data_IF_096454323519
#
_entry.id   IF_096454323519
#
_cell.length_a   1.000
_cell.length_b   1.000
_cell.length_c   1.000
_cell.angle_alpha   90.00
_cell.angle_beta   90.00
_cell.angle_gamma   90.00
#
_symmetry.space_group_name_H-M   'P 1'
#
loop_
_entity.id
_entity.type
_entity.pdbx_description
1 polymer ?
#
# COMPACT_ATOMS: atom_id res chain seq x y z
N UNK A 1 -8.54 -9.55 -34.41
CA UNK A 1 -9.63 -9.48 -32.96
C UNK A 1 -8.46 -8.22 -32.11
N UNK A 2 -9.42 -7.44 -31.49
CA UNK A 2 -8.49 -6.53 -30.34
C UNK A 2 -9.14 -6.37 -29.19
N UNK A 3 -9.23 -7.59 -28.29
CA UNK A 3 -9.80 -7.55 -26.86
C UNK A 3 -8.70 -6.52 -25.91
N UNK A 4 -8.99 -5.24 -25.76
CA UNK A 4 -8.43 -4.58 -24.42
C UNK A 4 -9.03 -4.33 -23.31
N UNK A 5 -8.82 -5.77 -22.60
CA UNK A 5 -9.86 -5.74 -21.21
C UNK A 5 -9.02 -4.86 -20.62
N UNK A 6 -9.32 -3.94 -20.27
CA UNK A 6 -9.57 -2.88 -19.13
C UNK A 6 -10.26 -2.97 -18.04
N UNK A 7 -9.75 -4.10 -17.47
CA UNK A 7 -10.32 -4.52 -15.95
C UNK A 7 -9.75 -3.18 -14.99
N UNK A 8 -10.16 -2.26 -15.16
CA UNK A 8 -9.62 -0.64 -14.31
C UNK A 8 -11.14 -0.69 -13.25
N UNK A 9 -11.00 -2.11 -12.24
CA UNK A 9 -12.20 -1.72 -11.40
C UNK A 9 -11.70 -2.70 -10.27
N UNK A 10 -10.98 -2.37 -9.59
CA UNK A 10 -11.11 -2.58 -8.11
C UNK A 10 -10.26 -1.27 -7.20
N UNK A 11 -10.71 -0.71 -6.91
CA UNK A 11 -10.59 0.37 -5.70
C UNK A 11 -10.28 0.15 -4.40
N UNK A 12 -9.49 -1.15 -3.95
CA UNK A 12 -8.95 -2.18 -3.16
C UNK A 12 -7.50 -1.36 -2.91
N UNK A 13 -7.73 -0.57 -1.84
CA UNK A 13 -6.56 -0.11 -0.90
C UNK A 13 -5.30 -1.20 -1.54
N UNK A 14 -3.77 -0.56 -1.72
CA UNK A 14 -2.75 -1.64 -2.30
C UNK A 14 -1.62 -1.35 -1.41
N UNK A 15 -1.20 -2.40 -0.92
CA UNK A 15 0.24 -1.94 -0.05
C UNK A 15 1.18 -1.55 -0.64
N UNK A 16 1.71 -0.04 -0.36
CA UNK A 16 2.86 0.32 -0.86
C UNK A 16 3.95 0.23 -1.47
N UNK A 17 3.87 -0.99 -0.30
CA UNK A 17 5.22 -1.56 -0.14
C UNK A 17 5.79 -3.06 -1.10
N UNK A 18 4.42 -3.89 -1.35
CA UNK A 18 4.00 -5.18 -1.16
C UNK A 18 2.83 -5.02 -2.55
N UNK A 19 2.55 -4.36 -2.61
CA UNK A 19 1.72 -4.34 -4.25
C UNK A 19 0.17 -4.82 -3.79
N UNK A 20 -0.14 -5.68 -2.45
CA UNK A 20 -0.95 -6.56 -2.44
C UNK A 20 -1.88 -5.88 -2.09
N UNK A 21 -3.44 -6.59 -2.20
CA UNK A 21 -4.87 -6.24 -1.56
C UNK A 21 -4.83 -5.66 -0.67
N UNK A 22 -5.42 -4.94 0.12
CA UNK A 22 -5.47 -4.66 1.61
C UNK A 22 -6.63 -4.05 1.46
N UNK A 23 -7.50 -4.58 2.99
CA UNK A 23 -9.19 -4.09 3.16
C UNK A 23 -8.58 -2.90 4.06
N UNK A 24 -9.29 -1.67 4.40
CA UNK A 24 -9.09 -0.77 5.44
C UNK A 24 -8.91 -1.10 6.70
N UNK A 25 -9.80 -1.78 7.13
CA UNK A 25 -10.12 -2.98 8.51
C UNK A 25 -8.68 -3.30 8.84
N UNK A 26 -7.43 -3.80 8.00
CA UNK A 26 -6.76 -4.81 8.56
C UNK A 26 -5.45 -3.69 7.49
N UNK A 27 -5.78 -2.73 7.14
CA UNK A 27 -4.33 -2.04 6.58
C UNK A 27 -3.97 -1.14 8.04
N UNK A 28 -2.72 -1.75 8.01
CA UNK A 28 -1.69 -0.95 8.98
C UNK A 28 -1.49 0.26 8.69
N UNK A 29 -1.91 1.57 9.35
CA UNK A 29 -1.59 2.68 8.86
C UNK A 29 -0.44 3.34 9.95
N UNK A 30 0.84 4.07 8.76
CA UNK A 30 1.73 4.16 9.69
C UNK A 30 2.41 6.16 9.24
N UNK A 31 2.44 6.86 10.34
CA UNK A 31 2.65 7.81 9.69
C UNK A 31 4.27 8.47 9.34
N UNK A 32 4.58 8.66 8.06
CA UNK A 32 5.89 8.44 7.57
C UNK A 32 6.15 9.98 6.55
N UNK A 33 6.91 10.74 7.25
CA UNK A 33 7.07 12.00 6.56
C UNK A 33 6.00 12.96 6.58
N UNK A 34 5.17 12.81 7.45
CA UNK A 34 3.81 13.61 8.19
C UNK A 34 2.79 12.85 6.93
N UNK A 35 2.83 11.89 5.92
CA UNK A 35 1.53 11.28 5.61
C UNK A 35 1.28 9.97 5.77
N UNK A 36 0.07 9.39 5.55
CA UNK A 36 -0.45 8.08 6.15
C UNK A 36 -0.04 7.83 5.14
N UNK A 37 0.36 6.05 5.33
CA UNK A 37 0.89 5.06 4.27
C UNK A 37 0.11 3.85 4.88
N UNK A 38 -0.47 3.36 4.27
CA UNK A 38 -1.28 2.28 4.31
C UNK A 38 -0.38 0.81 3.82
N UNK A 39 0.06 -0.13 4.68
CA UNK A 39 0.15 -1.58 4.61
C UNK A 39 -0.18 -2.66 4.96
N UNK A 40 0.01 -3.21 4.42
CA UNK A 40 -0.99 -4.95 4.92
C UNK A 40 -0.22 -5.48 6.06
N UNK A 41 0.89 -5.09 6.69
CA UNK A 41 1.50 -5.58 7.76
C UNK A 41 2.31 -4.37 8.13
N UNK A 42 3.07 -4.61 9.61
CA UNK A 42 4.36 -3.76 10.48
C UNK A 42 5.48 -3.91 9.75
N UNK A 43 5.61 -5.07 9.11
CA UNK A 43 6.97 -5.29 8.68
C UNK A 43 7.41 -4.43 7.39
N UNK A 44 5.59 -4.61 6.25
CA UNK A 44 5.99 -3.59 4.78
C UNK A 44 5.95 -2.26 5.39
N UNK A 45 5.46 -2.03 6.44
CA UNK A 45 5.36 -0.47 6.91
C UNK A 45 6.67 -0.28 7.43
N UNK A 46 7.68 -0.80 8.57
CA UNK A 46 8.98 -0.84 9.14
C UNK A 46 10.07 -0.47 8.21
N UNK A 47 9.76 -1.43 6.78
CA UNK A 47 10.68 -1.16 5.57
C UNK A 47 10.54 0.17 4.76
N UNK A 48 9.61 0.42 4.94
CA UNK A 48 8.97 1.77 4.02
C UNK A 48 9.50 2.74 5.19
N UNK A 49 9.63 2.90 6.23
CA UNK A 49 9.66 3.69 7.44
C UNK A 49 11.26 3.79 7.18
N UNK A 50 11.84 2.56 7.54
CA UNK A 50 13.64 2.54 7.27
C UNK A 50 13.90 3.78 5.61
N UNK A 51 13.45 3.30 4.73
CA UNK A 51 13.58 3.85 3.72
C UNK A 51 13.65 5.56 3.33
N UNK A 52 12.68 5.67 3.74
CA UNK A 52 11.80 6.99 3.51
C UNK A 52 11.95 8.23 4.55
N UNK A 53 11.41 7.63 6.09
CA UNK A 53 11.81 8.34 7.43
C UNK A 53 13.00 7.89 7.87
N UNK A 54 14.42 8.01 6.86
CA UNK A 54 15.33 7.90 7.42
C UNK A 54 15.55 8.97 8.51
N UNK A 55 16.31 8.44 9.48
CA UNK A 55 16.34 8.56 10.81
C UNK A 55 18.07 8.38 10.58
#
# INVERSE_FOLDING_TARGET
>A
MRLRNNTSTQGGLRCENCGMPITLERAYVRVINGERHYFCCEHCANAFEQRHGGV
#
